data_IF_899642554415
#
_entry.id   IF_899642554415
#
_cell.length_a   1.000
_cell.length_b   1.000
_cell.length_c   1.000
_cell.angle_alpha   90.00
_cell.angle_beta   90.00
_cell.angle_gamma   90.00
#
_symmetry.space_group_name_H-M   'P 1'
#
loop_
_entity.id
_entity.type
_entity.pdbx_description
1 polymer ?
#
# COMPACT_ATOMS: atom_id res chain seq x y z
N UNK A 1 -27.61 -20.36 -10.68
CA UNK A 1 -27.26 -19.47 -10.28
C UNK A 1 -25.85 -19.67 -9.49
N UNK A 2 -24.95 -19.26 -10.16
CA UNK A 2 -23.25 -19.31 -9.93
C UNK A 2 -23.08 -18.08 -8.82
N UNK A 3 -22.30 -18.25 -7.67
CA UNK A 3 -21.90 -17.20 -7.13
C UNK A 3 -20.58 -16.75 -7.99
N UNK A 4 -20.56 -15.70 -8.22
CA UNK A 4 -19.65 -14.90 -9.44
C UNK A 4 -19.27 -13.88 -7.77
N UNK A 5 -18.66 -14.24 -6.85
CA UNK A 5 -18.37 -13.14 -5.57
C UNK A 5 -17.31 -13.87 -4.88
N UNK A 6 -16.45 -14.56 -5.71
CA UNK A 6 -14.80 -15.08 -5.14
C UNK A 6 -14.12 -14.62 -5.78
N UNK A 7 -13.89 -14.11 -6.76
CA UNK A 7 -12.86 -13.65 -8.04
C UNK A 7 -12.24 -11.95 -7.54
N UNK A 8 -12.82 -12.03 -6.46
CA UNK A 8 -12.63 -10.11 -5.95
C UNK A 8 -11.55 -10.26 -4.98
N UNK A 9 -10.28 -11.09 -4.55
CA UNK A 9 -9.12 -11.09 -3.86
C UNK A 9 -8.22 -10.51 -4.74
N UNK A 10 -7.92 -9.51 -4.40
CA UNK A 10 -6.53 -9.71 -5.28
C UNK A 10 -5.46 -10.18 -4.76
N UNK A 11 -4.90 -10.68 -5.88
CA UNK A 11 -3.89 -12.05 -5.83
C UNK A 11 -3.02 -11.55 -4.63
N UNK A 12 -2.63 -12.36 -3.67
CA UNK A 12 -1.13 -12.09 -2.71
C UNK A 12 -0.39 -12.26 -3.62
N UNK A 13 0.24 -12.51 -4.54
CA UNK A 13 1.04 -12.52 -5.87
C UNK A 13 1.25 -10.91 -6.14
N UNK A 14 0.31 -10.76 -6.53
CA UNK A 14 -0.11 -9.52 -7.13
C UNK A 14 0.16 -8.34 -6.10
N UNK A 15 -0.40 -8.19 -4.95
CA UNK A 15 -0.55 -7.47 -3.99
C UNK A 15 1.20 -7.25 -3.65
N UNK A 16 1.86 -8.24 -3.64
CA UNK A 16 3.23 -9.06 -3.52
C UNK A 16 3.89 -8.04 -4.45
N UNK A 17 3.59 -8.29 -5.62
CA UNK A 17 4.41 -7.34 -6.88
C UNK A 17 4.02 -5.67 -6.88
N UNK A 18 2.88 -5.31 -6.53
CA UNK A 18 2.66 -4.04 -6.48
C UNK A 18 3.41 -2.93 -5.58
N UNK A 19 4.20 -3.84 -4.06
CA UNK A 19 4.38 -3.41 -2.98
C UNK A 19 5.63 -3.65 -3.63
N UNK A 20 6.37 -4.39 -3.91
CA UNK A 20 7.56 -4.59 -4.24
C UNK A 20 7.87 -3.51 -6.14
N UNK A 21 7.19 -3.02 -6.25
CA UNK A 21 7.13 -1.68 -7.36
C UNK A 21 7.12 -0.65 -6.66
N UNK A 22 6.70 -0.03 -5.28
CA UNK A 22 6.87 0.63 -4.96
C UNK A 22 8.34 1.02 -4.57
N UNK A 23 8.51 2.57 -4.46
CA UNK A 23 9.80 3.01 -4.03
C UNK A 23 10.40 2.63 -2.27
N UNK A 24 11.10 2.52 -2.23
CA UNK A 24 11.65 1.86 -1.18
C UNK A 24 10.80 2.74 0.73
N UNK A 25 11.17 4.01 0.08
CA UNK A 25 10.07 5.18 1.11
C UNK A 25 8.69 4.91 1.42
N UNK A 26 7.97 4.85 0.28
CA UNK A 26 6.54 4.68 0.32
C UNK A 26 6.11 3.12 0.71
N UNK A 27 6.84 1.90 0.44
CA UNK A 27 6.31 0.88 0.86
C UNK A 27 6.70 0.69 2.07
N UNK A 28 7.71 1.06 2.94
CA UNK A 28 8.72 1.29 4.31
C UNK A 28 7.18 1.63 5.02
N UNK A 29 6.76 3.06 5.09
CA UNK A 29 5.30 3.30 5.23
C UNK A 29 3.56 2.86 5.28
N UNK A 30 4.01 2.12 3.97
CA UNK A 30 2.50 1.07 3.96
C UNK A 30 2.85 -0.21 5.07
N UNK A 31 3.91 -0.57 4.95
CA UNK A 31 4.29 -1.66 5.94
C UNK A 31 4.06 -1.58 7.04
N UNK A 32 4.78 -0.42 7.74
CA UNK A 32 4.70 0.05 9.28
C UNK A 32 2.86 0.31 9.70
N UNK A 33 2.28 0.88 8.47
CA UNK A 33 1.42 2.00 8.99
C UNK A 33 0.18 0.58 8.47
N UNK A 34 -0.12 -0.59 7.72
CA UNK A 34 -1.05 -1.22 7.18
C UNK A 34 -1.13 -2.23 7.65
N UNK A 35 0.27 -3.42 7.62
CA UNK A 35 0.86 -4.30 8.08
C UNK A 35 1.15 -4.69 9.56
N UNK A 36 1.89 -3.55 9.81
CA UNK A 36 2.25 -3.40 11.53
C UNK A 36 1.08 -2.69 12.48
N UNK A 37 0.25 -2.26 11.83
CA UNK A 37 -0.81 -1.41 12.94
C UNK A 37 -0.28 -0.49 13.36
N UNK A 38 0.42 -0.06 12.69
CA UNK A 38 1.76 1.68 13.80
C UNK A 38 0.85 2.75 13.28
N UNK A 39 0.40 3.41 14.25
CA UNK A 39 0.29 5.10 14.26
C UNK A 39 1.09 5.96 13.33
N UNK A 40 0.72 6.85 12.70
CA UNK A 40 1.47 8.04 12.43
C UNK A 40 2.85 8.15 12.92
N UNK A 41 2.32 8.59 14.10
CA UNK A 41 3.07 8.92 15.03
C UNK A 41 4.49 8.14 15.14
N UNK A 42 3.87 6.97 15.75
CA UNK A 42 5.35 6.23 15.75
C UNK A 42 6.08 5.55 14.44
N UNK A 43 5.22 5.85 12.77
CA UNK A 43 6.00 5.46 12.21
C UNK A 43 7.18 6.65 11.74
N UNK A 44 6.72 8.22 11.96
CA UNK A 44 7.58 9.30 11.98
C UNK A 44 8.66 9.04 13.15
N UNK A 45 8.79 8.20 14.26
CA UNK A 45 9.50 8.19 15.26
C UNK A 45 10.13 6.99 14.52
N UNK A 46 10.05 5.65 13.52
CA UNK A 46 10.75 4.76 13.72
C UNK A 46 11.72 5.64 12.06
N UNK A 47 11.12 6.16 11.01
CA UNK A 47 11.40 6.30 10.14
C UNK A 47 12.20 7.63 9.95
N UNK A 48 12.40 8.57 11.36
CA UNK A 48 12.85 9.48 11.65
C UNK A 48 12.85 10.63 11.11
N UNK A 49 11.28 10.88 10.90
CA UNK A 49 11.01 12.08 9.95
C UNK A 49 9.65 12.70 10.90
N UNK A 50 9.21 13.61 10.06
CA UNK A 50 7.84 14.73 10.46
C UNK A 50 6.88 13.62 10.15
N UNK A 51 5.52 14.11 11.11
CA UNK A 51 4.48 13.16 10.69
C UNK A 51 3.86 13.81 9.39
N UNK A 52 3.98 14.66 8.99
CA UNK A 52 3.40 15.32 7.80
C UNK A 52 4.01 14.46 6.31
N UNK A 53 5.18 14.08 6.61
CA UNK A 53 6.83 13.35 5.65
C UNK A 53 5.61 12.41 5.32
N UNK A 54 5.32 11.54 6.75
CA UNK A 54 4.54 10.10 6.88
C UNK A 54 3.48 10.05 5.91
N UNK A 55 2.14 11.11 6.26
CA UNK A 55 1.20 11.53 5.34
C UNK A 55 1.31 11.60 4.25
N UNK A 56 1.94 12.41 3.72
CA UNK A 56 2.64 12.76 2.32
C UNK A 56 2.53 11.64 1.31
N UNK A 57 3.80 10.59 2.23
CA UNK A 57 4.44 9.60 1.93
C UNK A 57 3.17 8.24 1.31
N UNK A 58 2.71 8.13 2.80
CA UNK A 58 1.49 7.37 2.69
C UNK A 58 0.36 7.50 1.35
N UNK A 59 -0.23 9.15 1.10
CA UNK A 59 -0.42 9.17 0.19
C UNK A 59 0.03 9.17 -1.29
N UNK A 60 0.93 9.02 -1.43
CA UNK A 60 1.96 8.60 -2.72
C UNK A 60 2.01 7.45 -2.68
N UNK A 61 2.12 6.39 -1.74
CA UNK A 61 2.17 5.04 -1.69
C UNK A 61 1.05 4.57 -2.21
N UNK A 62 -0.32 4.92 -1.65
CA UNK A 62 -1.64 4.51 -1.98
C UNK A 62 -1.91 4.56 -3.86
N UNK A 63 -1.75 6.19 -4.40
CA UNK A 63 -1.82 6.48 -5.41
C UNK A 63 -0.82 5.13 -6.68
N UNK A 64 0.03 5.23 -5.79
CA UNK A 64 1.21 4.21 -7.12
C UNK A 64 0.90 2.69 -6.69
N UNK A 65 -0.10 2.35 -5.99
CA UNK A 65 0.21 1.10 -5.53
C UNK A 65 -1.28 0.84 -6.67
N UNK A 66 -2.13 1.77 -6.16
CA UNK A 66 -3.48 1.66 -6.78
C UNK A 66 -3.37 1.74 -8.18
N UNK A 67 -2.18 2.64 -8.85
CA UNK A 67 -1.98 3.09 -10.56
C UNK A 67 -1.42 1.62 -10.97
N UNK A 68 -0.22 1.02 -10.02
CA UNK A 68 0.40 -0.54 -10.75
C UNK A 68 -0.96 -1.41 -10.61
N UNK A 69 -1.92 -1.69 -9.61
CA UNK A 69 -3.08 -2.41 -9.48
C UNK A 69 -3.94 -2.02 -11.04
N UNK A 70 -4.22 -1.00 -11.21
CA UNK A 70 -5.00 -0.28 -12.33
C UNK A 70 -4.56 -0.65 -13.65
N UNK A 71 -2.96 -0.72 -13.98
CA UNK A 71 -2.56 -0.95 -15.48
C UNK A 71 -2.36 -2.96 -15.50
N UNK A 72 -2.88 -3.20 -14.13
CA UNK A 72 -2.89 -4.93 -14.38
C UNK A 72 -4.25 -5.60 -14.54
N UNK A 73 -5.07 -4.46 -14.53
CA UNK A 73 -6.91 -4.96 -15.23
C UNK A 73 -7.34 -4.94 -14.07
N UNK A 74 -6.94 -4.61 -12.13
CA UNK A 74 -7.59 -4.55 -11.23
C UNK A 74 -8.28 -3.49 -11.14
N UNK A 75 -8.98 -3.15 -12.46
CA UNK A 75 -10.05 -2.28 -11.87
C UNK A 75 -11.59 -2.25 -10.96
N UNK A 76 -11.33 -1.42 -10.46
CA UNK A 76 -12.92 -1.23 -9.73
C UNK A 76 -13.90 -0.69 -11.06
#
# INVERSE_FOLDING_TARGET
MTVAWITWAVDRAELIAGLSGLPALEREVLVLFYLEDLSIEDCAEICAVPPGTIKSRLHRARRLLRDHLEEKGFQR
#
